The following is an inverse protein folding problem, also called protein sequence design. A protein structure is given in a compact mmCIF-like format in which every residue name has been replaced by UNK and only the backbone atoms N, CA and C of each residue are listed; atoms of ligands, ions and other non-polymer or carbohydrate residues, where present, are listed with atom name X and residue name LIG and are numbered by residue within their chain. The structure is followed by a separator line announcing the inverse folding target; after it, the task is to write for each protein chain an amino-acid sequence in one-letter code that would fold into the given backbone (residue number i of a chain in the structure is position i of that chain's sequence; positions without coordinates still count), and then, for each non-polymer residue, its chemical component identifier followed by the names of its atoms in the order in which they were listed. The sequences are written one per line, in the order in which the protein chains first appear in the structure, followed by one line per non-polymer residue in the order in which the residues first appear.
data_IF_382895987656
#
_entry.id   IF_382895987656
#
_cell.length_a   1.000
_cell.length_b   1.000
_cell.length_c   1.000
_cell.angle_alpha   90.00
_cell.angle_beta   90.00
_cell.angle_gamma   90.00
#
_symmetry.space_group_name_H-M   'P 1'
#
loop_
_entity.id
_entity.type
_entity.pdbx_description
1 polymer ?
#
# COMPACT_ATOMS: atom_id res chain seq x y z
N UNK A 1 7.94 7.92 -4.70
CA UNK A 1 6.49 7.08 -4.80
C UNK A 1 6.18 6.19 -4.04
N UNK A 2 4.80 5.97 -3.40
CA UNK A 2 4.52 5.10 -2.39
C UNK A 2 3.65 3.96 -3.31
N UNK A 3 3.72 2.95 -2.68
CA UNK A 3 2.71 1.48 -3.02
C UNK A 3 2.72 0.99 -1.82
N UNK A 4 1.00 0.88 -1.66
CA UNK A 4 0.17 0.07 -1.33
C UNK A 4 0.32 -1.59 -1.12
N UNK A 5 0.81 -2.16 -0.69
CA UNK A 5 0.48 -3.66 -0.69
C UNK A 5 -0.07 -4.64 0.50
N UNK A 6 -0.41 -4.36 1.61
CA UNK A 6 -1.65 -4.60 2.74
C UNK A 6 -2.13 -4.27 3.22
N UNK A 7 -3.52 -3.98 3.79
CA UNK A 7 -4.48 -3.49 4.86
C UNK A 7 -4.60 -4.96 5.91
N UNK A 8 -4.40 -4.36 7.21
CA UNK A 8 -4.82 -4.94 8.18
C UNK A 8 -5.33 -4.63 9.19
N UNK A 9 -6.49 -5.01 8.94
CA UNK A 9 -7.75 -5.43 9.56
C UNK A 9 -7.77 -5.05 11.14
N UNK A 10 -8.84 -4.21 11.83
CA UNK A 10 -8.89 -4.67 13.41
C UNK A 10 -9.78 -6.25 13.34
N UNK A 11 -9.54 -6.92 14.06
CA UNK A 11 -10.24 -8.09 13.76
C UNK A 11 -11.84 -8.16 14.64
N UNK A 12 -11.92 -6.81 14.82
CA UNK A 12 -13.52 -6.77 15.32
C UNK A 12 -14.37 -6.69 13.71
N UNK A 13 -15.95 -6.76 13.83
CA UNK A 13 -16.65 -7.09 12.69
C UNK A 13 -17.12 -5.23 12.41
N UNK A 14 -17.34 -4.74 13.65
CA UNK A 14 -17.93 -3.14 14.34
C UNK A 14 -16.61 -2.22 13.62
N UNK A 15 -15.89 -2.52 13.61
CA UNK A 15 -14.62 -1.49 13.43
C UNK A 15 -13.75 -2.10 12.17
N UNK A 16 -14.26 -2.36 11.13
CA UNK A 16 -13.87 -2.77 9.62
C UNK A 16 -13.10 -1.70 8.66
N UNK A 17 -13.67 -0.14 9.04
CA UNK A 17 -13.13 1.06 8.93
C UNK A 17 -11.88 1.49 9.73
N UNK A 18 -11.12 0.52 10.56
CA UNK A 18 -10.34 0.96 11.29
C UNK A 18 -9.06 -0.15 10.96
N UNK A 19 -8.20 0.27 9.88
CA UNK A 19 -7.48 -0.70 9.34
C UNK A 19 -5.95 0.27 8.95
N UNK A 20 -4.99 -0.73 9.37
CA UNK A 20 -3.31 0.10 8.65
C UNK A 20 -3.30 -0.37 7.01
N UNK A 21 -2.96 0.47 6.60
CA UNK A 21 -1.92 0.38 5.38
C UNK A 21 -0.56 -0.03 5.68
N UNK A 22 -0.17 -0.75 5.13
CA UNK A 22 1.34 -1.25 4.81
C UNK A 22 1.94 -0.49 3.35
N UNK A 23 2.48 -0.58 3.58
CA UNK A 23 3.43 0.53 2.02
C UNK A 23 4.29 -0.01 2.10
N UNK A 24 5.29 0.41 0.49
CA UNK A 24 6.72 0.46 0.56
C UNK A 24 7.14 1.91 0.16
N UNK A 25 8.07 2.47 0.10
CA UNK A 25 8.59 3.54 0.02
C UNK A 25 9.29 3.29 -1.37
N UNK A 26 8.86 4.08 -2.48
CA UNK A 26 10.39 3.73 -3.63
C UNK A 26 11.42 5.29 -3.93
N UNK A 27 11.84 5.06 -4.52
CA UNK A 27 12.85 6.47 -4.58
C UNK A 27 12.78 6.62 -6.11
N UNK A 28 13.44 7.12 -7.29
CA UNK A 28 13.17 7.95 -8.51
C UNK A 28 13.17 6.41 -9.62
N UNK A 29 14.04 5.74 -9.10
CA UNK A 29 14.62 4.25 -9.87
C UNK A 29 13.26 3.51 -9.58
N UNK A 30 12.60 3.32 -8.43
CA UNK A 30 12.02 2.30 -8.88
C UNK A 30 12.30 1.10 -7.12
N UNK A 31 13.29 1.33 -6.82
CA UNK A 31 13.83 0.54 -5.64
C UNK A 31 13.14 0.97 -4.89
N UNK A 32 12.83 0.14 -3.76
CA UNK A 32 12.72 0.18 -2.09
C UNK A 32 13.47 0.57 -1.28
N UNK A 33 13.02 1.53 -0.71
CA UNK A 33 14.28 2.26 0.49
C UNK A 33 13.57 1.92 1.37
N UNK A 34 12.07 1.95 1.80
CA UNK A 34 11.75 1.66 3.16
C UNK A 34 10.25 1.17 3.34
N UNK A 35 10.03 0.56 4.67
CA UNK A 35 8.48 0.14 4.70
C UNK A 35 7.51 0.74 5.80
N UNK A 36 6.75 1.00 5.62
CA UNK A 36 6.08 1.88 6.32
C UNK A 36 4.64 1.47 6.97
N UNK A 37 3.79 1.63 7.98
CA UNK A 37 2.37 1.80 8.37
C UNK A 37 1.78 2.36 8.49
N UNK A 38 0.70 2.76 7.94
CA UNK A 38 0.00 4.39 8.61
C UNK A 38 -1.77 4.06 8.94
N UNK A 39 -2.67 5.02 9.05
CA UNK A 39 -4.02 4.43 9.52
C UNK A 39 -4.73 5.35 7.94
N UNK A 40 -5.75 4.49 7.90
CA UNK A 40 -6.89 4.64 6.73
C UNK A 40 -7.06 6.59 6.53
N UNK A 41 -6.92 7.21 7.63
CA UNK A 41 -6.99 8.80 7.56
C UNK A 41 -5.99 9.44 6.96
N UNK A 42 -4.73 8.88 7.78
CA UNK A 42 -3.72 9.14 7.27
C UNK A 42 -3.35 9.30 6.09
N UNK A 43 -3.42 8.17 5.02
CA UNK A 43 -3.36 8.12 3.56
C UNK A 43 -4.34 9.22 2.72
N UNK A 44 -5.45 9.03 3.67
CA UNK A 44 -6.60 10.24 2.58
C UNK A 44 -6.02 11.37 2.91
N UNK A 45 -5.63 11.69 4.34
CA UNK A 45 -4.70 13.22 4.12
C UNK A 45 -3.76 13.28 3.20
N UNK A 46 -2.95 12.64 3.37
CA UNK A 46 -1.76 12.54 2.37
C UNK A 46 -2.12 12.30 0.87
N UNK A 47 -3.17 11.78 0.34
CA UNK A 47 -3.90 11.62 -0.95
C UNK A 47 -4.63 13.64 -1.04
N UNK A 48 -5.06 14.20 -0.35
CA UNK A 48 -5.26 15.02 -0.43
C UNK A 48 -4.32 16.11 -0.45
N UNK A 49 -3.61 15.96 -0.04
CA UNK A 49 -1.88 16.86 0.15
C UNK A 49 -1.77 16.66 -1.31
N UNK A 50 -1.65 15.79 -2.06
CA UNK A 50 -0.59 15.46 -2.96
C UNK A 50 -1.80 16.01 -4.50
N UNK A 51 -3.00 15.50 -4.40
CA UNK A 51 -3.61 16.33 -5.20
C UNK A 51 -3.92 18.04 -5.55
N UNK A 52 -3.76 18.51 -4.04
CA UNK A 52 -3.67 19.42 -3.91
C UNK A 52 -2.55 20.36 -4.48
N UNK A 53 -1.24 19.06 -4.26
CA UNK A 53 0.15 19.94 -5.07
C UNK A 53 0.40 19.96 -6.06
N UNK A 54 -0.09 18.40 -6.74
CA UNK A 54 0.45 18.25 -7.87
C UNK A 54 -1.15 17.45 -9.02
N UNK A 55 -1.95 17.53 -8.68
CA UNK A 55 -2.76 17.50 -9.34
C UNK A 55 -3.36 15.62 -9.50
N UNK A 56 -2.44 14.97 -8.81
CA UNK A 56 -2.25 13.59 -8.98
C UNK A 56 -1.90 12.88 -7.89
N UNK A 57 -2.19 11.86 -7.44
CA UNK A 57 -2.15 10.45 -6.49
C UNK A 57 -0.54 10.24 -6.86
N UNK A 58 0.26 9.72 -5.38
CA UNK A 58 1.29 9.61 -5.63
C UNK A 58 1.30 8.14 -4.96
N UNK A 59 0.12 7.15 -5.04
CA UNK A 59 -0.22 6.08 -4.06
C UNK A 59 -0.58 4.87 -5.64
N UNK A 60 -0.32 3.73 -5.22
CA UNK A 60 -0.49 2.71 -6.00
C UNK A 60 -0.85 1.37 -5.19
N UNK A 61 -1.71 0.54 -5.73
CA UNK A 61 -1.78 -0.87 -4.95
C UNK A 61 -1.31 -1.55 -6.05
N UNK A 62 -0.96 -2.59 -4.94
CA UNK A 62 -0.80 -4.45 -5.77
C UNK A 62 -1.94 -5.13 -5.51
N UNK A 63 -2.04 -5.76 -6.29
CA UNK A 63 -3.30 -6.49 -6.42
C UNK A 63 -3.08 -8.17 -6.48
N UNK A 64 -3.78 -9.23 -5.89
CA UNK A 64 -3.06 -9.89 -5.65
C UNK A 64 -3.52 -11.03 -7.20
N UNK A 65 -4.58 -9.86 -8.26
CA UNK A 65 -5.00 -11.06 -9.44
C UNK A 65 -4.11 -10.69 -10.26
N UNK A 66 -3.62 -9.40 -10.11
CA UNK A 66 -3.19 -8.58 -11.20
C UNK A 66 -1.19 -8.97 -11.32
N UNK A 67 -1.03 -8.13 -12.35
CA UNK A 67 0.81 -7.78 -12.40
C UNK A 67 1.04 -6.59 -11.77
N UNK A 68 -0.07 -5.83 -12.85
CA UNK A 68 0.33 -4.18 -12.72
C UNK A 68 -0.54 -3.65 -11.23
N UNK A 69 0.41 -2.88 -10.64
CA UNK A 69 -0.31 -1.82 -9.99
C UNK A 69 -1.52 -1.20 -10.37
N UNK A 70 -2.32 -0.52 -9.77
CA UNK A 70 -3.54 0.60 -9.92
C UNK A 70 -3.01 1.37 -9.07
N UNK A 71 -3.69 3.00 -9.73
CA UNK A 71 -3.53 3.91 -8.58
C UNK A 71 -4.77 4.25 -7.88
N UNK A 72 -4.28 4.55 -6.70
CA UNK A 72 -5.13 4.71 -5.61
C UNK A 72 -5.48 6.01 -5.71
N UNK A 73 -6.58 6.51 -5.99
CA UNK A 73 -7.37 7.86 -5.99
C UNK A 73 -8.74 8.08 -4.91
N UNK A 74 -8.94 9.24 -4.59
CA UNK A 74 -10.00 9.78 -3.39
C UNK A 74 -10.65 9.46 -3.58
N UNK A 75 -11.72 9.44 -4.45
CA UNK A 75 -13.06 8.96 -4.79
C UNK A 75 -12.68 7.46 -4.57
N UNK A 76 -12.13 6.44 -4.69
CA UNK A 76 -11.74 5.04 -3.98
C UNK A 76 -12.51 5.39 -2.51
N UNK A 77 -12.04 5.97 -1.58
CA UNK A 77 -12.48 5.72 -0.59
C UNK A 77 -14.27 6.84 -0.40
N UNK A 78 -14.56 7.41 -1.50
CA UNK A 78 -15.94 8.02 -1.22
C UNK A 78 -17.19 7.29 -1.92
N UNK A 79 -16.21 6.04 -3.04
CA UNK A 79 -18.12 5.47 -3.22
C UNK A 79 -17.94 4.56 -3.10
N UNK A 80 -17.35 3.83 -2.00
CA UNK A 80 -17.28 2.45 -1.53
C UNK A 80 -17.73 2.37 -0.32
N UNK A 81 -18.53 0.93 0.01
CA UNK A 81 -18.71 0.74 1.13
C UNK A 81 -18.19 1.25 2.48
N UNK A 82 -18.08 1.60 3.59
CA UNK A 82 -17.15 1.89 4.58
C UNK A 82 -16.59 1.01 5.70
N UNK A 83 -17.22 -0.31 5.15
CA UNK A 83 -17.04 -1.37 5.98
C UNK A 83 -16.37 -2.68 5.22
N UNK A 84 -15.69 -2.28 3.80
CA UNK A 84 -15.14 -3.27 2.88
C UNK A 84 -14.07 -2.41 2.33
N UNK A 85 -13.19 -3.28 2.85
CA UNK A 85 -11.54 -2.81 2.23
C UNK A 85 -11.63 -2.91 0.27
N UNK A 86 -12.59 -3.14 0.00
CA UNK A 86 -12.84 -3.02 -1.83
C UNK A 86 -11.84 -1.80 -2.11
N UNK A 87 -12.17 -0.72 -1.07
CA UNK A 87 -11.32 0.75 -1.96
C UNK A 87 -10.10 0.22 -2.80
N UNK A 88 -9.32 -0.96 -2.37
CA UNK A 88 -7.85 -0.80 -2.68
C UNK A 88 -8.00 -2.45 -3.51
N UNK A 89 -9.34 -2.97 -3.95
CA UNK A 89 -9.15 -4.15 -4.32
C UNK A 89 -8.95 -5.50 -3.84
N UNK A 90 -8.69 -6.45 -4.46
CA UNK A 90 -8.12 -8.02 -3.67
C UNK A 90 -6.57 -7.74 -3.36
N UNK A 91 -6.11 -7.16 -1.86
CA UNK A 91 -4.76 -7.13 -1.69
C UNK A 91 -4.22 -8.58 -0.91
N UNK A 92 -3.01 -8.35 -1.32
CA UNK A 92 -2.65 -9.62 -0.03
C UNK A 92 -2.24 -9.24 1.03
N UNK A 93 -2.62 -10.49 1.98
CA UNK A 93 -2.71 -10.44 3.44
C UNK A 93 -1.09 -10.30 3.85
N UNK A 94 -1.80 -9.43 4.94
CA UNK A 94 -0.38 -9.15 6.02
C UNK A 94 0.79 -10.16 5.70
N UNK A 95 0.45 -11.66 5.97
CA UNK A 95 1.13 -12.66 6.13
C UNK A 95 1.95 -13.17 4.27
N UNK A 96 1.01 -13.07 3.69
CA UNK A 96 1.73 -12.93 2.28
C UNK A 96 2.69 -11.41 1.46
N UNK A 97 2.54 -10.55 2.51
CA UNK A 97 3.18 -9.26 2.30
C UNK A 97 4.32 -9.82 3.07
N UNK A 98 4.47 -10.26 4.21
CA UNK A 98 5.44 -10.53 5.00
C UNK A 98 6.33 -11.27 4.14
N UNK A 99 5.96 -12.53 3.89
CA UNK A 99 6.66 -13.50 2.56
C UNK A 99 7.12 -12.80 1.48
N UNK A 100 6.43 -12.03 1.12
CA UNK A 100 6.47 -10.99 0.05
C UNK A 100 8.21 -10.12 0.07
N UNK A 101 8.49 -9.63 1.48
CA UNK A 101 9.33 -8.58 2.39
C UNK A 101 10.31 -9.95 2.59
N UNK A 102 10.13 -10.55 3.13
CA UNK A 102 10.84 -11.88 3.33
C UNK A 102 11.59 -12.02 1.97
N UNK A 103 11.61 -12.17 0.92
CA UNK A 103 11.77 -12.79 -0.84
C UNK A 103 12.51 -11.44 -1.27
N UNK A 104 11.79 -9.70 -0.84
CA UNK A 104 12.98 -9.33 -0.96
C UNK A 104 13.92 -8.75 -0.26
N UNK A 105 13.78 -8.78 0.66
CA UNK A 105 14.97 -8.79 1.19
C UNK A 105 15.89 -10.14 1.51
N UNK A 106 15.41 -11.45 1.53
CA UNK A 106 16.76 -11.83 1.06
C UNK A 106 16.82 -11.54 -0.45
N UNK A 107 16.57 -11.28 -1.52
CA UNK A 107 17.10 -11.02 -3.06
C UNK A 107 17.98 -9.50 -2.54
N UNK A 108 17.97 -8.69 -1.62
CA UNK A 108 18.59 -7.98 -1.31
C UNK A 108 20.07 -8.11 -0.76
N UNK A 109 20.07 -9.30 0.44
CA UNK A 109 20.82 -9.82 0.80
C UNK A 109 21.96 -10.40 -0.09
N UNK A 110 21.09 -11.17 -0.88
CA UNK A 110 21.68 -11.95 -2.22
C UNK A 110 22.10 -11.12 -3.14
N UNK A 111 21.83 -10.31 -3.52
CA UNK A 111 22.37 -9.14 -4.40
C UNK A 111 24.03 -9.03 -3.87
N UNK A 112 25.08 -9.68 -4.48
CA UNK A 112 26.53 -9.58 -4.16
C UNK A 112 27.08 -7.87 -3.52
N UNK A 113 28.02 -8.17 -2.94
CA UNK A 113 29.00 -6.85 -2.89
C UNK A 113 29.76 -7.52 -4.22
N UNK A 114 29.69 -7.05 -4.96
CA UNK A 114 30.40 -6.93 -6.37
C UNK A 114 31.30 -5.56 -6.36
N UNK A 115 32.32 -5.92 -5.43
CA UNK A 115 33.74 -4.77 -5.43
C UNK A 115 34.15 -4.66 -7.01
#
# INVERSE_FOLDING_TARGET
MYMAIAVENSHHPANQSNYRVWHLELDSNGSVVSIGAMTREELVKDLFQNYRNKGESNWRAFLQDREDSTVIELYDFISKNPNENTHFGNLPTLSEFQKTLEQLQLRMELQPIAA
#
